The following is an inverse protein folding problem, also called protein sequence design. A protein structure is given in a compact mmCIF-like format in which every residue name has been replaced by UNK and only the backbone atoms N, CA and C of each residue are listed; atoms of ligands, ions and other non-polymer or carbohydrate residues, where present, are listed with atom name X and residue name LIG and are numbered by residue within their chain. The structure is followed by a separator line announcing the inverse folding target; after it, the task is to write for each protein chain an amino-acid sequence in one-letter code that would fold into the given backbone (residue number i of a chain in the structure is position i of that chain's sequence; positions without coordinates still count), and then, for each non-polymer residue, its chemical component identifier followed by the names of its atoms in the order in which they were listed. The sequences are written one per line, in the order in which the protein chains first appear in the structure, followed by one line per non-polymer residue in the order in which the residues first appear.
data_IF_331181710805
#
_entry.id   IF_331181710805
#
_cell.length_a   1.000
_cell.length_b   1.000
_cell.length_c   1.000
_cell.angle_alpha   90.00
_cell.angle_beta   90.00
_cell.angle_gamma   90.00
#
_symmetry.space_group_name_H-M   'P 1'
#
loop_
_entity.id
_entity.type
_entity.pdbx_description
1 polymer ?
#
# COMPACT_ATOMS: atom_id res chain seq x y z
N UNK A 1 30.93 -74.11 -7.10
CA UNK A 1 31.21 -72.69 -7.30
C UNK A 1 31.16 -72.12 -9.26
N UNK A 2 29.78 -70.87 -8.74
CA UNK A 2 29.49 -69.90 -9.63
C UNK A 2 29.55 -68.57 -9.10
N UNK A 3 30.24 -67.73 -9.50
CA UNK A 3 29.94 -66.30 -8.02
C UNK A 3 29.03 -65.94 -8.28
N UNK A 4 28.01 -65.25 -7.68
CA UNK A 4 27.04 -64.04 -7.82
C UNK A 4 27.48 -62.80 -8.54
N UNK A 5 27.64 -62.36 -9.80
CA UNK A 5 28.16 -61.49 -10.08
C UNK A 5 27.16 -60.09 -9.99
N UNK A 6 27.79 -59.42 -8.64
CA UNK A 6 26.78 -57.74 -8.52
C UNK A 6 27.70 -56.92 -9.50
N UNK A 7 26.13 -57.17 -10.73
CA UNK A 7 26.13 -56.12 -11.72
C UNK A 7 25.72 -54.36 -10.74
N UNK A 8 26.66 -53.73 -10.61
CA UNK A 8 26.48 -52.42 -10.45
C UNK A 8 26.11 -51.79 -11.81
N UNK A 9 24.72 -51.57 -11.82
CA UNK A 9 24.15 -50.85 -12.72
C UNK A 9 24.23 -49.11 -12.40
N UNK A 10 25.38 -48.64 -13.12
CA UNK A 10 25.48 -47.44 -13.64
C UNK A 10 24.77 -46.78 -14.54
N UNK A 11 23.69 -45.47 -13.72
CA UNK A 11 22.62 -45.41 -15.05
C UNK A 11 23.52 -44.36 -15.68
N UNK A 12 23.26 -44.34 -16.80
CA UNK A 12 24.22 -43.66 -17.98
C UNK A 12 23.83 -42.16 -18.10
N UNK A 13 25.30 -41.50 -18.23
CA UNK A 13 25.61 -40.16 -18.03
C UNK A 13 24.44 -39.12 -18.34
N UNK A 14 23.52 -39.52 -19.57
CA UNK A 14 22.78 -38.88 -20.36
C UNK A 14 21.15 -39.23 -19.99
N UNK A 15 21.20 -40.44 -18.80
CA UNK A 15 19.93 -40.33 -18.29
C UNK A 15 19.83 -39.42 -16.74
N UNK A 16 21.49 -39.17 -16.30
CA UNK A 16 21.53 -37.73 -14.84
C UNK A 16 21.48 -37.10 -15.53
N UNK A 17 21.74 -36.66 -16.62
CA UNK A 17 21.53 -35.19 -17.53
C UNK A 17 19.87 -34.81 -17.55
N UNK A 18 19.81 -35.47 -18.64
CA UNK A 18 17.92 -35.53 -18.29
C UNK A 18 16.90 -35.88 -17.02
N UNK A 19 17.31 -36.54 -16.40
CA UNK A 19 16.75 -36.22 -14.88
C UNK A 19 16.76 -34.86 -14.19
N UNK A 20 17.93 -34.46 -14.25
CA UNK A 20 18.44 -32.75 -13.73
C UNK A 20 17.22 -32.08 -14.89
N UNK A 21 17.43 -32.07 -15.78
CA UNK A 21 16.52 -31.33 -16.42
C UNK A 21 15.16 -31.27 -16.16
N UNK A 22 14.60 -32.32 -15.94
CA UNK A 22 13.31 -32.58 -15.76
C UNK A 22 12.77 -32.25 -14.23
N UNK A 23 13.71 -32.12 -13.40
CA UNK A 23 14.00 -31.56 -12.12
C UNK A 23 14.15 -30.08 -12.29
N UNK A 24 14.52 -29.64 -12.75
CA UNK A 24 14.78 -28.07 -13.15
C UNK A 24 13.61 -27.14 -13.79
N UNK A 25 13.04 -27.99 -14.57
CA UNK A 25 11.62 -27.88 -14.94
C UNK A 25 10.36 -28.19 -14.08
N UNK A 26 10.81 -29.10 -13.72
CA UNK A 26 9.51 -29.34 -12.11
C UNK A 26 9.68 -28.27 -10.74
N UNK A 27 10.58 -27.58 -11.20
CA UNK A 27 10.54 -26.36 -10.02
C UNK A 27 9.87 -25.05 -10.10
N UNK A 28 8.82 -25.60 -10.08
CA UNK A 28 7.56 -24.56 -10.80
C UNK A 28 7.56 -24.00 -9.59
N UNK A 29 8.26 -22.31 -9.33
CA UNK A 29 8.20 -21.40 -7.78
C UNK A 29 6.68 -20.66 -8.28
N UNK A 30 5.31 -20.91 -6.95
CA UNK A 30 4.22 -20.73 -7.43
C UNK A 30 4.71 -19.23 -7.07
N UNK A 31 4.58 -18.07 -8.14
CA UNK A 31 4.83 -16.65 -7.92
C UNK A 31 3.24 -15.94 -7.88
N UNK A 32 3.01 -16.23 -6.26
CA UNK A 32 2.11 -15.71 -5.39
C UNK A 32 1.80 -14.17 -5.45
N UNK A 33 1.50 -13.38 -6.30
CA UNK A 33 1.14 -12.16 -6.39
C UNK A 33 -0.29 -11.74 -5.30
N UNK A 34 -0.06 -11.54 -4.30
CA UNK A 34 -1.35 -11.08 -3.86
C UNK A 34 -2.14 -9.82 -4.64
N UNK A 35 -1.96 -9.41 -5.36
CA UNK A 35 -2.92 -8.31 -6.23
C UNK A 35 -3.89 -7.04 -5.53
N UNK A 36 -2.57 -6.70 -4.73
CA UNK A 36 -3.22 -5.22 -3.77
C UNK A 36 -2.65 -4.04 -4.89
N UNK A 37 -4.06 -3.30 -5.08
CA UNK A 37 -4.46 -1.93 -5.93
C UNK A 37 -4.24 -0.61 -5.16
N UNK A 38 -4.64 -0.73 -4.19
CA UNK A 38 -4.53 0.65 -3.18
C UNK A 38 -4.79 0.03 -1.69
N UNK A 39 -4.69 0.91 -1.28
CA UNK A 39 -4.69 1.24 0.49
C UNK A 39 -4.57 2.21 1.35
N UNK A 40 -4.97 2.63 2.91
CA UNK A 40 -5.03 3.01 3.91
C UNK A 40 -5.39 2.81 4.74
N UNK A 41 -4.79 3.47 6.21
CA UNK A 41 -4.75 3.56 7.51
C UNK A 41 -5.06 4.84 8.35
N UNK A 42 -6.24 4.84 8.81
CA UNK A 42 -7.06 6.16 9.31
C UNK A 42 -7.53 5.75 11.26
N UNK A 43 -7.16 6.78 11.95
CA UNK A 43 -7.47 6.57 13.58
C UNK A 43 -8.61 7.52 13.94
N UNK A 44 -9.56 6.89 14.63
CA UNK A 44 -10.37 7.68 14.83
C UNK A 44 -10.69 7.96 16.22
N UNK A 45 -10.27 9.05 17.23
CA UNK A 45 -9.98 9.28 18.60
C UNK A 45 -11.21 8.52 19.25
N UNK A 46 -10.88 8.31 20.84
CA UNK A 46 -12.16 7.78 21.77
C UNK A 46 -13.36 8.87 21.30
N UNK A 47 -14.34 8.42 21.25
CA UNK A 47 -15.69 8.85 21.71
C UNK A 47 -16.64 8.69 22.44
N UNK A 48 -16.79 7.75 23.26
CA UNK A 48 -17.36 6.81 24.63
C UNK A 48 -17.30 8.01 25.42
N UNK A 49 -18.48 7.50 25.95
CA UNK A 49 -19.11 8.46 27.30
C UNK A 49 -17.27 8.97 28.41
N UNK A 50 -16.69 8.02 28.24
CA UNK A 50 -15.41 8.64 29.46
C UNK A 50 -14.47 7.91 28.29
N UNK A 51 -13.82 9.52 27.21
CA UNK A 51 -12.92 9.08 26.37
C UNK A 51 -11.21 8.88 26.70
N UNK A 52 -10.83 8.11 26.37
CA UNK A 52 -9.30 8.16 26.67
C UNK A 52 -8.78 8.97 25.52
N UNK A 53 -7.33 10.07 25.33
CA UNK A 53 -6.70 10.53 24.61
C UNK A 53 -6.16 9.53 23.90
N UNK A 54 -5.49 8.19 24.56
CA UNK A 54 -4.51 7.66 23.91
C UNK A 54 -5.44 6.10 23.36
N UNK A 55 -6.84 6.93 23.28
CA UNK A 55 -7.52 5.56 22.38
C UNK A 55 -7.93 5.99 21.49
N UNK A 56 -7.12 4.71 20.34
CA UNK A 56 -8.19 4.90 19.02
C UNK A 56 -8.33 3.94 18.36
N UNK A 57 -9.73 4.31 17.43
CA UNK A 57 -10.18 3.31 16.87
C UNK A 57 -9.75 3.40 15.12
N UNK A 58 -8.86 2.40 15.58
CA UNK A 58 -8.11 2.09 13.88
C UNK A 58 -9.15 1.24 12.56
N UNK A 59 -8.87 2.35 11.68
CA UNK A 59 -9.48 1.18 10.14
C UNK A 59 -8.87 1.66 9.25
N UNK A 60 -8.32 -0.11 8.72
CA UNK A 60 -7.27 -0.19 7.44
C UNK A 60 -8.16 -0.60 6.32
N UNK A 61 -7.99 0.26 5.19
CA UNK A 61 -8.98 -0.21 3.81
C UNK A 61 -7.81 -1.05 3.30
N UNK A 62 -7.75 -2.06 2.66
CA UNK A 62 -6.77 -2.76 1.37
C UNK A 62 -7.85 -3.18 -0.10
N UNK A 63 -7.24 -2.30 -1.29
CA UNK A 63 -8.17 -2.81 -2.08
C UNK A 63 -7.08 -4.01 -2.99
N UNK A 64 -8.09 -4.83 -3.48
CA UNK A 64 -7.65 -5.64 -4.48
C UNK A 64 -8.43 -6.25 -5.54
N UNK A 65 -7.36 -6.96 -6.74
CA UNK A 65 -7.93 -7.34 -7.55
C UNK A 65 -9.12 -8.79 -7.12
N UNK A 66 -10.19 -9.13 -7.68
CA UNK A 66 -10.91 -10.36 -7.29
C UNK A 66 -10.31 -11.75 -7.73
N UNK A 67 -9.60 -11.12 -9.05
CA UNK A 67 -9.02 -12.68 -9.58
C UNK A 67 -7.36 -13.35 -8.88
N UNK A 68 -6.64 -12.02 -7.93
CA UNK A 68 -5.79 -12.52 -7.30
C UNK A 68 -5.66 -13.40 -6.11
N UNK A 69 -4.56 -13.37 -5.53
CA UNK A 69 -4.46 -14.65 -4.01
C UNK A 69 -5.03 -13.87 -3.14
N UNK A 70 -5.95 -14.49 -2.57
CA UNK A 70 -6.77 -14.64 -1.54
C UNK A 70 -5.93 -13.43 -0.46
N UNK A 71 -6.69 -12.71 0.24
CA UNK A 71 -5.87 -11.45 1.25
C UNK A 71 -5.66 -12.68 2.22
N UNK A 72 -4.67 -12.46 2.88
CA UNK A 72 -4.25 -12.84 4.42
C UNK A 72 -5.38 -12.81 5.47
N UNK A 73 -5.79 -13.50 6.19
CA UNK A 73 -7.11 -13.41 7.32
C UNK A 73 -7.01 -14.44 8.43
N UNK A 74 -5.95 -13.38 9.22
CA UNK A 74 -6.03 -12.66 9.80
C UNK A 74 -4.92 -12.07 9.42
N UNK A 75 -4.84 -10.92 9.21
CA UNK A 75 -3.85 -9.60 8.99
C UNK A 75 -2.51 -9.60 10.08
N UNK A 76 -1.42 -9.36 9.97
CA UNK A 76 -0.38 -8.56 10.77
C UNK A 76 -0.39 -7.55 10.43
N UNK A 77 -0.25 -6.74 12.13
CA UNK A 77 -0.48 -5.03 11.55
C UNK A 77 0.41 -4.37 12.59
N UNK A 78 1.47 -3.75 12.02
CA UNK A 78 2.10 -3.41 13.18
C UNK A 78 1.53 -2.26 13.77
N UNK A 79 1.68 -2.23 15.24
CA UNK A 79 0.87 -1.48 16.18
C UNK A 79 1.89 0.08 16.93
N UNK A 80 2.50 0.53 15.90
CA UNK A 80 3.20 2.20 16.60
C UNK A 80 4.99 1.34 17.16
N UNK A 81 5.35 0.27 16.60
CA UNK A 81 6.79 -0.22 17.94
C UNK A 81 6.40 -0.87 18.90
N UNK A 82 4.99 -1.42 19.42
CA UNK A 82 4.66 -1.70 20.68
C UNK A 82 4.57 -3.21 20.07
N UNK A 83 4.81 -3.89 19.52
CA UNK A 83 4.64 -4.86 18.79
C UNK A 83 3.82 -5.44 17.84
N UNK A 84 3.47 -6.41 17.17
CA UNK A 84 2.52 -6.77 16.18
C UNK A 84 1.08 -7.84 16.90
N UNK A 85 0.10 -6.69 16.06
CA UNK A 85 -1.23 -7.70 16.45
C UNK A 85 -2.01 -8.50 15.25
N UNK A 86 -2.66 -9.16 15.28
CA UNK A 86 -3.39 -9.98 14.26
C UNK A 86 -4.72 -9.53 14.55
N UNK A 87 -5.30 -9.06 13.17
CA UNK A 87 -6.82 -8.84 12.81
C UNK A 87 -7.24 -9.39 11.85
N UNK A 88 -8.27 -9.70 12.10
CA UNK A 88 -9.20 -10.46 11.38
C UNK A 88 -10.03 -9.16 10.23
N UNK A 89 -10.41 -9.55 9.02
CA UNK A 89 -10.95 -9.05 8.03
C UNK A 89 -12.30 -8.64 8.86
N UNK A 90 -12.80 -7.64 8.70
CA UNK A 90 -14.30 -7.46 9.55
C UNK A 90 -15.76 -7.44 8.30
N UNK A 91 -14.76 -6.54 7.18
CA UNK A 91 -15.79 -6.50 6.21
C UNK A 91 -15.12 -6.56 4.67
N UNK A 92 -15.58 -7.33 3.82
CA UNK A 92 -15.33 -7.39 2.03
C UNK A 92 -16.58 -6.98 1.18
N UNK A 93 -16.36 -6.04 0.42
CA UNK A 93 -16.98 -5.52 -0.19
C UNK A 93 -16.31 -5.38 -1.90
N UNK A 94 -17.33 -6.33 -2.68
CA UNK A 94 -17.37 -5.79 -4.32
C UNK A 94 -17.39 -4.46 -4.53
N UNK A 95 -16.18 -3.43 -5.37
CA UNK A 95 -16.59 -2.13 -5.83
C UNK A 95 -16.58 -2.27 -7.39
N UNK A 96 -16.44 -3.13 -8.29
CA UNK A 96 -16.34 -3.20 -9.59
C UNK A 96 -15.07 -3.19 -9.92
N UNK A 97 -15.05 -2.81 -11.44
CA UNK A 97 -13.58 -3.03 -12.36
C UNK A 97 -12.71 -4.04 -11.83
N UNK A 98 -13.10 -5.11 -11.26
CA UNK A 98 -12.52 -6.18 -10.88
C UNK A 98 -12.08 -6.38 -9.56
N UNK A 99 -12.36 -5.49 -8.28
CA UNK A 99 -11.63 -4.45 -7.34
C UNK A 99 -12.59 -5.22 -6.24
N UNK A 100 -12.26 -5.25 -4.80
CA UNK A 100 -12.88 -5.63 -3.71
C UNK A 100 -11.97 -5.09 -2.84
N UNK A 101 -12.85 -4.36 -2.21
CA UNK A 101 -12.14 -3.69 -0.68
C UNK A 101 -12.42 -4.55 0.48
N UNK A 102 -11.46 -4.56 0.72
CA UNK A 102 -10.79 -5.12 2.54
C UNK A 102 -10.77 -4.42 3.77
N UNK A 103 -12.12 -4.24 4.66
CA UNK A 103 -11.87 -3.56 5.86
C UNK A 103 -11.52 -4.01 7.30
N UNK A 104 -10.63 -3.64 7.92
CA UNK A 104 -10.03 -4.30 9.18
C UNK A 104 -10.27 -3.54 10.75
N UNK A 105 -10.83 -3.75 11.03
CA UNK A 105 -11.13 -2.30 12.32
C UNK A 105 -10.61 -3.31 13.92
N UNK A 106 -9.56 -2.54 14.18
CA UNK A 106 -9.37 -2.82 15.74
C UNK A 106 -9.29 -1.61 17.05
N UNK A 107 -9.19 -1.47 17.69
CA UNK A 107 -8.51 -0.46 18.71
C UNK A 107 -7.43 -0.61 19.35
N UNK A 108 -7.03 0.45 19.92
CA UNK A 108 -5.51 0.09 20.68
C UNK A 108 -5.47 1.13 21.64
N UNK A 109 -5.00 1.54 22.62
CA UNK A 109 -4.69 2.58 23.90
C UNK A 109 -3.07 2.27 24.14
N UNK A 110 -2.60 3.29 23.85
CA UNK A 110 -1.30 3.52 23.81
C UNK A 110 -0.97 3.87 25.24
N UNK A 111 0.09 3.51 25.88
CA UNK A 111 0.48 3.69 27.23
C UNK A 111 1.00 5.13 27.90
N UNK A 112 1.49 5.55 26.82
CA UNK A 112 2.15 6.96 26.71
C UNK A 112 1.73 7.95 25.63
N UNK A 113 1.88 9.12 26.11
CA UNK A 113 2.00 10.12 25.27
C UNK A 113 3.17 10.20 24.60
N UNK A 114 3.67 10.67 22.95
CA UNK A 114 4.14 10.05 22.00
C UNK A 114 3.59 9.93 20.20
N UNK A 115 4.79 10.07 19.36
CA UNK A 115 4.84 9.57 18.25
C UNK A 115 4.31 8.07 18.03
N UNK A 116 3.54 7.60 17.52
CA UNK A 116 3.36 5.80 16.69
C UNK A 116 2.68 5.85 15.58
N UNK A 117 4.00 5.48 14.80
CA UNK A 117 3.60 4.98 13.28
C UNK A 117 2.98 3.61 13.65
N UNK A 118 1.54 3.39 12.75
CA UNK A 118 1.26 2.12 12.64
C UNK A 118 1.21 1.94 11.36
N UNK A 119 1.70 0.69 11.19
CA UNK A 119 1.89 0.26 9.76
C UNK A 119 1.49 -1.09 9.44
N UNK A 120 1.13 -1.63 8.16
CA UNK A 120 1.02 -3.05 7.02
C UNK A 120 2.18 -3.21 5.73
N UNK A 121 1.93 -4.13 5.82
CA UNK A 121 2.70 -4.58 4.87
C UNK A 121 1.99 -5.37 3.97
N UNK A 122 1.83 -5.62 2.75
CA UNK A 122 1.42 -6.75 1.85
C UNK A 122 2.43 -7.45 0.97
N UNK A 123 2.01 -8.33 0.86
CA UNK A 123 3.30 -9.45 -0.04
C UNK A 123 3.78 -8.78 -1.20
N UNK A 124 2.76 -9.45 -2.51
CA UNK A 124 3.20 -8.29 -3.68
C UNK A 124 1.84 -7.51 -4.42
N UNK A 125 2.71 -6.33 -5.25
CA UNK A 125 1.88 -5.70 -6.18
C UNK A 125 1.07 -6.46 -6.87
N UNK A 126 0.04 -5.79 -7.70
CA UNK A 126 0.00 -6.25 -9.25
C UNK A 126 1.01 -6.42 -10.20
N UNK A 127 1.19 -7.34 -10.97
CA UNK A 127 2.47 -7.61 -12.20
C UNK A 127 1.76 -6.36 -13.23
N UNK A 128 3.14 -6.11 -14.14
CA UNK A 128 2.57 -4.70 -15.10
C UNK A 128 2.69 -3.90 -15.05
N UNK A 129 2.74 -3.03 -13.48
CA UNK A 129 2.73 -1.42 -12.97
C UNK A 129 3.81 -0.37 -14.45
N UNK A 130 3.08 0.11 -14.85
CA UNK A 130 4.25 0.83 -15.88
C UNK A 130 4.88 1.51 -15.66
N UNK A 131 5.11 2.26 -14.21
CA UNK A 131 5.57 3.50 -13.85
C UNK A 131 6.71 2.89 -13.12
N UNK A 132 7.06 1.29 -12.32
CA UNK A 132 8.45 1.22 -11.03
C UNK A 132 8.80 -0.26 -11.86
N UNK A 133 10.11 -0.31 -11.11
CA UNK A 133 10.36 -1.38 -11.92
C UNK A 133 10.16 -2.97 -12.12
N UNK A 134 10.33 -3.48 -13.58
CA UNK A 134 9.65 -4.65 -13.56
C UNK A 134 10.75 -5.78 -12.93
N UNK A 135 10.06 -7.09 -12.69
CA UNK A 135 8.54 -7.36 -12.61
C UNK A 135 8.65 -6.72 -11.01
N UNK A 136 6.83 -5.99 -11.01
CA UNK A 136 6.34 -4.86 -10.45
C UNK A 136 5.59 -5.91 -9.09
N UNK A 137 5.44 -7.14 -9.52
CA UNK A 137 4.74 -8.00 -8.38
C UNK A 137 5.59 -8.82 -7.79
N UNK A 138 7.08 -8.34 -7.44
CA UNK A 138 8.06 -8.65 -6.84
C UNK A 138 7.91 -7.70 -5.38
N UNK A 139 7.36 -6.51 -5.87
CA UNK A 139 7.66 -5.36 -4.76
C UNK A 139 6.46 -5.68 -3.49
N UNK A 140 6.84 -5.38 -2.15
CA UNK A 140 5.93 -5.83 -1.33
C UNK A 140 4.93 -4.43 -1.28
N UNK A 141 3.67 -4.17 -1.15
CA UNK A 141 3.65 -3.16 0.13
C UNK A 141 3.10 -2.83 0.78
N UNK A 142 3.38 -1.08 0.91
CA UNK A 142 3.44 -0.91 2.28
C UNK A 142 2.66 0.27 2.32
N UNK A 143 1.65 0.74 3.72
CA UNK A 143 1.35 1.90 4.26
C UNK A 143 1.56 1.96 5.43
N UNK A 144 0.80 2.97 5.89
CA UNK A 144 1.10 3.76 7.20
C UNK A 144 0.64 4.88 7.63
N UNK A 145 0.28 4.88 8.62
CA UNK A 145 -0.70 6.08 9.45
C UNK A 145 0.50 7.16 10.62
N UNK A 146 1.11 7.98 10.83
CA UNK A 146 1.55 8.45 11.40
C UNK A 146 0.33 9.17 12.82
N UNK A 147 0.31 8.91 14.15
CA UNK A 147 -0.62 9.50 15.39
C UNK A 147 0.13 10.80 16.20
N UNK A 148 0.10 11.34 16.44
CA UNK A 148 1.06 12.27 17.50
C UNK A 148 0.26 12.57 18.98
N UNK A 149 0.11 11.95 19.86
CA UNK A 149 -0.57 11.78 20.88
C UNK A 149 -0.03 12.75 21.90
N UNK A 150 -0.48 13.87 21.96
CA UNK A 150 -0.60 14.43 23.43
C UNK A 150 -1.64 15.51 24.15
N UNK A 151 -1.90 14.88 25.22
CA UNK A 151 -2.94 14.67 25.86
C UNK A 151 -3.23 16.39 26.26
N UNK A 152 -2.22 17.27 26.12
CA UNK A 152 -2.77 18.63 26.57
C UNK A 152 -2.88 19.13 25.75
N UNK A 153 -3.04 18.78 24.09
CA UNK A 153 -3.46 19.15 22.99
C UNK A 153 -5.06 19.03 22.59
N UNK A 154 -5.77 18.05 23.16
CA UNK A 154 -6.64 17.25 22.89
C UNK A 154 -6.98 15.89 22.04
N UNK A 155 -8.06 15.60 22.49
CA UNK A 155 -8.23 14.41 20.92
C UNK A 155 -8.30 14.85 19.67
N UNK A 156 -7.63 14.00 18.84
CA UNK A 156 -7.32 13.74 17.41
C UNK A 156 -7.86 12.82 16.83
N UNK A 157 -8.68 12.97 15.16
CA UNK A 157 -8.22 11.77 14.38
C UNK A 157 -7.99 12.25 12.97
N UNK A 158 -7.20 10.85 12.52
CA UNK A 158 -6.61 10.82 11.26
C UNK A 158 -7.71 11.23 10.27
N UNK A 159 -7.64 12.12 9.04
CA UNK A 159 -7.70 12.65 7.98
C UNK A 159 -8.99 11.01 7.48
N UNK A 160 -10.16 11.40 6.71
CA UNK A 160 -10.77 10.45 6.23
C UNK A 160 -10.56 10.30 4.41
N UNK A 161 -10.12 9.50 3.53
CA UNK A 161 -10.87 9.61 2.17
C UNK A 161 -11.96 9.17 1.93
N UNK A 162 -12.97 9.68 1.21
CA UNK A 162 -13.78 9.18 1.15
C UNK A 162 -14.52 8.80 -0.20
N UNK A 163 -13.25 8.93 -1.15
CA UNK A 163 -13.40 8.38 -2.74
C UNK A 163 -12.75 7.05 -2.72
N UNK A 164 -13.36 5.89 -3.15
CA UNK A 164 -12.24 4.75 -3.51
C UNK A 164 -10.99 5.10 -4.18
N UNK A 165 -9.39 5.13 -4.04
CA UNK A 165 -8.26 5.54 -5.42
C UNK A 165 -8.13 4.61 -6.40
N UNK A 166 -8.96 3.37 -6.91
CA UNK A 166 -8.99 2.77 -7.75
C UNK A 166 -9.82 3.33 -8.77
N UNK A 167 -8.84 4.29 -9.28
CA UNK A 167 -9.79 5.16 -10.87
C UNK A 167 -9.38 4.33 -11.75
N UNK A 168 -10.20 5.03 -13.07
CA UNK A 168 -9.84 4.72 -14.43
C UNK A 168 -9.51 5.69 -15.19
N UNK A 169 -8.22 5.94 -15.95
CA UNK A 169 -8.00 7.19 -16.34
C UNK A 169 -8.18 6.92 -18.36
N UNK A 170 -8.80 7.49 -19.20
CA UNK A 170 -9.07 7.71 -20.42
C UNK A 170 -7.95 8.20 -21.15
N UNK A 171 -6.85 7.48 -21.86
CA UNK A 171 -5.84 7.90 -22.88
C UNK A 171 -6.55 8.86 -23.78
N UNK A 172 -5.69 9.86 -24.04
CA UNK A 172 -5.77 10.77 -24.47
C UNK A 172 -6.78 11.90 -23.54
N UNK A 173 -7.04 11.34 -22.88
CA UNK A 173 -8.50 12.80 -21.99
C UNK A 173 -7.70 13.40 -20.71
N UNK A 174 -7.81 14.28 -20.02
CA UNK A 174 -7.80 14.83 -18.64
C UNK A 174 -7.99 14.15 -17.84
N UNK A 175 -7.13 13.25 -17.06
CA UNK A 175 -7.84 12.90 -15.99
C UNK A 175 -7.94 13.20 -14.52
N UNK A 176 -8.66 13.08 -13.76
CA UNK A 176 -8.89 14.19 -12.50
C UNK A 176 -9.34 12.99 -11.12
N UNK A 177 -8.65 13.15 -10.48
CA UNK A 177 -8.88 12.61 -9.07
C UNK A 177 -9.30 13.06 -7.63
N UNK A 178 -10.04 13.66 -6.68
CA UNK A 178 -9.86 14.37 -5.37
C UNK A 178 -10.30 13.27 -4.40
N UNK A 179 -9.29 12.51 -3.80
CA UNK A 179 -9.61 11.83 -2.97
C UNK A 179 -10.79 11.73 -1.58
N UNK A 180 -11.10 12.70 -1.70
CA UNK A 180 -12.18 13.85 -0.83
C UNK A 180 -11.86 13.37 0.06
N UNK A 181 -10.62 13.88 0.73
CA UNK A 181 -10.39 14.45 1.97
C UNK A 181 -11.04 14.70 2.90
N UNK A 182 -11.72 14.08 4.52
CA UNK A 182 -12.17 15.13 5.40
C UNK A 182 -11.79 14.84 7.01
N UNK A 183 -11.15 16.08 7.02
CA UNK A 183 -11.00 15.95 9.40
C UNK A 183 -12.35 16.39 9.44
N UNK A 184 -12.49 15.97 10.69
CA UNK A 184 -13.80 16.27 11.63
C UNK A 184 -13.51 16.78 12.82
N UNK A 185 -11.85 17.50 12.86
CA UNK A 185 -11.34 18.27 14.08
C UNK A 185 -11.61 19.04 14.01
N UNK A 186 -11.39 19.57 11.99
CA UNK A 186 -11.33 21.01 11.70
C UNK A 186 -9.88 21.68 11.47
N UNK A 187 -9.05 20.45 11.35
CA UNK A 187 -7.56 20.44 11.35
C UNK A 187 -7.36 21.07 9.63
N UNK A 188 -5.92 21.68 9.66
CA UNK A 188 -5.79 21.61 8.08
C UNK A 188 -5.38 20.77 7.83
N UNK A 189 -5.18 20.29 5.82
CA UNK A 189 -4.65 19.29 5.25
C UNK A 189 -3.62 19.87 4.47
N UNK A 190 -2.66 19.17 4.34
CA UNK A 190 -1.60 19.18 3.18
C UNK A 190 -1.55 17.93 2.60
N UNK A 191 -1.30 18.26 1.28
CA UNK A 191 -0.99 16.56 0.60
C UNK A 191 0.03 16.52 0.09
N UNK A 192 1.32 15.79 -0.56
CA UNK A 192 2.66 15.68 -1.04
C UNK A 192 2.61 14.49 -1.58
N UNK A 193 3.41 14.29 -2.90
CA UNK A 193 3.64 13.31 -3.57
C UNK A 193 4.57 12.59 -2.46
N UNK A 194 4.51 11.40 -2.76
CA UNK A 194 6.14 10.37 -2.03
C UNK A 194 5.85 9.53 -3.01
N UNK A 195 7.61 8.49 -2.55
CA UNK A 195 7.68 7.51 -3.12
C UNK A 195 7.15 6.37 -2.94
N UNK A 196 5.92 5.49 -3.65
CA UNK A 196 5.85 4.48 -3.39
C UNK A 196 6.85 3.34 -2.14
N UNK A 197 6.48 2.81 -1.23
CA UNK A 197 6.89 1.41 -0.25
C UNK A 197 7.05 0.61 -0.59
N UNK A 198 8.21 -0.62 -0.11
CA UNK A 198 8.21 -1.57 0.35
C UNK A 198 8.89 -2.23 1.29
N UNK A 199 8.90 -3.66 1.80
CA UNK A 199 9.60 -4.08 2.50
C UNK A 199 11.06 -4.60 1.93
N UNK A 200 12.11 -4.48 1.99
CA UNK A 200 13.14 -5.62 1.71
C UNK A 200 13.55 -6.70 2.04
N UNK A 201 14.15 -7.53 1.82
CA UNK A 201 14.31 -8.88 2.64
C UNK A 201 14.68 -8.80 3.96
N UNK A 202 15.77 -7.85 4.69
CA UNK A 202 15.83 -7.17 6.14
C UNK A 202 14.97 -6.80 6.93
N UNK A 203 13.63 -6.53 6.24
CA UNK A 203 12.32 -6.08 6.80
C UNK A 203 12.41 -4.29 7.12
N UNK A 204 13.18 -3.83 6.02
CA UNK A 204 13.00 -2.35 6.31
C UNK A 204 12.73 -1.72 5.36
N UNK A 205 11.60 -0.60 5.33
CA UNK A 205 10.93 0.48 4.62
C UNK A 205 11.26 1.13 3.83
N UNK A 206 11.55 0.79 2.90
CA UNK A 206 12.37 1.38 1.40
C UNK A 206 11.57 2.15 0.38
N UNK A 207 11.66 2.67 -0.34
CA UNK A 207 11.25 3.31 -1.69
C UNK A 207 11.41 1.93 -2.73
N UNK A 208 10.02 1.76 -3.57
CA UNK A 208 9.88 0.95 -4.47
C UNK A 208 11.06 1.29 -5.73
N UNK A 209 12.03 0.22 -6.47
CA UNK A 209 12.85 0.80 -7.29
C UNK A 209 12.01 1.11 -8.30
N UNK A 210 12.81 1.94 -9.25
CA UNK A 210 11.84 2.65 -10.66
C UNK A 210 11.15 3.51 -10.52
N UNK A 211 10.61 3.69 -9.46
CA UNK A 211 9.27 4.64 -9.23
C UNK A 211 9.44 6.09 -10.12
N UNK A 212 8.78 6.37 -10.92
CA UNK A 212 8.41 7.59 -11.72
C UNK A 212 7.24 8.12 -12.42
N UNK A 213 6.78 9.45 -11.87
CA UNK A 213 5.72 9.94 -11.94
C UNK A 213 5.32 9.38 -13.28
N UNK A 214 3.85 9.25 -13.33
CA UNK A 214 3.12 8.77 -14.33
C UNK A 214 3.36 9.65 -15.89
N UNK A 215 3.41 10.65 -15.73
CA UNK A 215 3.73 11.90 -16.70
C UNK A 215 5.21 12.05 -17.25
N UNK A 216 5.79 11.36 -16.56
CA UNK A 216 7.50 11.05 -16.83
C UNK A 216 7.79 10.15 -17.81
N UNK A 217 7.05 8.81 -17.25
CA UNK A 217 7.40 7.26 -17.97
C UNK A 217 7.51 7.36 -19.31
N UNK A 218 6.56 7.69 -20.07
CA UNK A 218 6.43 7.79 -21.50
C UNK A 218 6.66 9.22 -21.82
N UNK A 219 7.47 9.13 -22.84
CA UNK A 219 7.73 10.88 -23.79
C UNK A 219 6.87 11.20 -24.95
N UNK A 220 5.39 10.82 -24.36
CA UNK A 220 4.36 11.24 -24.87
C UNK A 220 3.86 12.59 -25.53
N UNK A 221 3.44 13.11 -26.96
CA UNK A 221 2.55 14.66 -27.10
C UNK A 221 1.76 14.61 -25.66
N UNK A 222 1.13 15.72 -25.42
CA UNK A 222 0.31 16.35 -24.56
C UNK A 222 -0.14 17.71 -24.73
N UNK A 223 -1.13 18.12 -24.20
CA UNK A 223 -1.52 19.71 -24.41
C UNK A 223 -0.74 20.38 -23.37
N UNK A 224 -0.14 20.08 -22.38
CA UNK A 224 1.28 20.58 -21.89
C UNK A 224 2.42 19.96 -22.24
N UNK A 225 3.16 20.79 -22.57
CA UNK A 225 4.63 20.29 -22.91
C UNK A 225 6.05 21.03 -22.09
N UNK A 226 6.47 20.01 -21.12
CA UNK A 226 6.31 18.72 -20.89
C UNK A 226 4.70 18.14 -20.19
N UNK A 227 4.41 17.53 -20.36
CA UNK A 227 3.23 16.73 -19.79
C UNK A 227 3.34 16.54 -18.25
N UNK A 228 2.01 17.20 -17.55
CA UNK A 228 1.84 17.10 -16.14
C UNK A 228 1.10 15.96 -15.29
N UNK A 229 1.49 15.46 -13.95
CA UNK A 229 1.20 15.12 -13.18
C UNK A 229 1.09 15.73 -11.80
N UNK A 230 -0.09 15.94 -11.34
CA UNK A 230 0.10 16.86 -10.30
C UNK A 230 -0.98 16.97 -9.08
N UNK A 231 -0.65 16.90 -7.96
CA UNK A 231 -1.15 16.52 -6.83
C UNK A 231 -1.75 18.29 -5.98
N UNK A 232 -2.78 18.75 -5.85
CA UNK A 232 -3.14 20.35 -5.30
C UNK A 232 -3.04 19.98 -3.53
N UNK A 233 -1.76 20.94 -3.44
CA UNK A 233 -1.38 20.84 -1.83
C UNK A 233 -2.34 20.71 -0.35
N UNK A 234 -3.85 21.60 -0.96
CA UNK A 234 -4.64 22.06 -0.21
C UNK A 234 -5.85 20.87 -0.54
N UNK A 235 -6.42 20.91 -1.60
CA UNK A 235 -7.16 20.00 -2.13
C UNK A 235 -6.93 18.46 -1.96
N UNK A 236 -5.90 18.18 -2.41
CA UNK A 236 -5.77 16.83 -2.85
C UNK A 236 -5.84 16.29 -4.00
N UNK A 237 -6.46 16.76 -4.93
CA UNK A 237 -6.63 16.96 -6.28
C UNK A 237 -5.54 16.32 -7.19
N UNK A 238 -5.57 15.51 -7.76
CA UNK A 238 -4.99 14.41 -8.65
C UNK A 238 -5.21 14.77 -10.20
N UNK A 239 -3.95 15.51 -10.40
CA UNK A 239 -4.78 15.74 -12.35
C UNK A 239 -3.63 15.31 -13.20
N UNK A 240 -3.94 14.78 -14.14
CA UNK A 240 -2.91 13.82 -15.04
C UNK A 240 -3.68 14.60 -16.46
N UNK A 241 -2.61 15.53 -17.29
CA UNK A 241 -3.14 16.56 -18.09
C UNK A 241 -3.44 15.68 -19.62
N UNK A 242 -2.68 14.39 -19.37
CA UNK A 242 -3.15 13.41 -20.91
C UNK A 242 -2.74 12.85 -20.53
N UNK A 243 -3.02 11.33 -20.23
CA UNK A 243 -2.60 9.53 -20.07
C UNK A 243 -2.45 9.63 -21.36
N UNK A 244 -1.12 8.50 -21.93
CA UNK A 244 -1.20 8.40 -23.23
C UNK A 244 -0.64 6.60 -23.30
N UNK A 245 -0.65 5.93 -22.41
CA UNK A 245 -0.15 4.39 -22.61
C UNK A 245 -1.28 3.79 -21.96
N UNK A 246 -1.86 3.24 -22.08
CA UNK A 246 -2.65 2.18 -21.19
C UNK A 246 -1.77 1.16 -20.63
N UNK A 247 -2.21 0.69 -19.19
CA UNK A 247 -1.72 0.11 -17.76
C UNK A 247 -2.36 1.05 -16.82
N UNK A 248 -1.39 -0.09 -16.13
CA UNK A 248 -1.39 0.06 -13.99
C UNK A 248 -0.22 1.37 -14.38
N UNK A 249 -0.64 2.48 -13.01
CA UNK A 249 0.55 3.04 -12.47
C UNK A 249 0.26 3.26 -10.99
N UNK A 250 0.78 3.53 -10.25
CA UNK A 250 1.13 3.37 -9.16
C UNK A 250 1.50 4.71 -8.78
N UNK A 251 0.75 5.62 -7.74
CA UNK A 251 0.60 6.82 -7.06
C UNK A 251 0.50 6.42 -5.71
N UNK A 252 1.53 7.30 -4.62
CA UNK A 252 1.25 7.41 -3.27
C UNK A 252 1.38 9.02 -3.10
N UNK A 253 1.00 9.10 -1.87
CA UNK A 253 0.75 11.11 -1.58
C UNK A 253 0.56 10.73 0.33
N UNK A 254 0.88 11.40 0.90
CA UNK A 254 0.67 11.12 2.19
C UNK A 254 -0.68 12.76 2.37
N UNK A 255 -1.24 12.43 3.84
CA UNK A 255 -2.02 13.68 3.97
C UNK A 255 -1.59 14.27 5.41
N UNK A 256 -0.64 15.37 5.49
CA UNK A 256 -0.55 15.87 6.31
C UNK A 256 -1.43 16.39 7.56
N UNK A 257 -1.65 16.55 8.71
CA UNK A 257 -2.63 17.40 9.65
C UNK A 257 -2.05 18.23 10.57
N UNK A 258 -2.63 18.93 10.20
CA UNK A 258 -2.32 20.44 10.97
C UNK A 258 -2.89 21.31 11.25
N UNK A 259 -2.59 21.35 12.99
CA UNK A 259 -3.30 22.67 14.08
C UNK A 259 -2.80 23.84 13.90
N UNK A 260 -3.81 24.51 13.27
CA UNK A 260 -3.60 25.87 13.76
C UNK A 260 -3.95 26.97 14.52
N UNK A 261 -3.12 27.33 15.35
CA UNK A 261 -3.35 27.81 16.63
C UNK A 261 -3.96 29.35 16.38
N UNK A 262 -4.92 29.74 16.86
CA UNK A 262 -5.68 31.49 16.36
C UNK A 262 -4.04 32.25 16.48
N UNK A 263 -3.17 32.46 17.44
CA UNK A 263 -1.63 32.88 16.96
C UNK A 263 -1.31 32.93 15.46
N UNK A 264 -1.16 31.77 15.01
CA UNK A 264 -1.05 31.50 13.89
C UNK A 264 0.08 30.54 13.72
N UNK A 265 0.62 29.82 14.80
CA UNK A 265 1.13 28.97 14.86
C UNK A 265 0.71 27.94 14.85
N UNK A 266 1.35 26.83 13.64
CA UNK A 266 0.72 25.68 13.28
C UNK A 266 1.84 24.12 13.95
N UNK A 267 1.19 23.15 14.36
CA UNK A 267 1.79 21.35 14.88
C UNK A 267 1.46 20.50 13.55
N UNK A 268 1.86 20.09 13.33
CA UNK A 268 1.75 18.58 12.66
C UNK A 268 1.11 17.42 13.83
N UNK A 269 -0.21 17.02 13.54
CA UNK A 269 -0.64 16.17 14.53
C UNK A 269 -0.01 14.88 14.13
N UNK A 270 -0.23 14.62 12.76
CA UNK A 270 -0.16 13.43 11.80
C UNK A 270 0.32 13.56 10.37
N UNK A 271 0.51 12.23 9.82
CA UNK A 271 -0.24 11.70 8.48
C UNK A 271 -0.03 10.38 8.04
#
# INVERSE_FOLDING_TARGET
MKEHLLIRNLLPFSCLFALVVVLLLASSTSVQATHIRAGDITAKRDTTPNPNPRRFFFTMVIYRDTGGVQMENPVTINNGNLGDISVNVAQVIPIGNQTEKHIFRWQYTYPADGTYTVSWKGVNRNPNIQNLQAPSDQHSFHIETTININSLRGFNSTPVLTVDPVDIALVGRKWVHNPGAFDADGDSLAFKFVVPRRRDANENVINVPGFVMPNTRFNCASPTNPSTFTLDPETGQLEWDQPCIRGEYNIAFVVEEWRVSPGGGAVKLGE
#
